data_IF_138031831429
#
_entry.id   IF_138031831429
#
_cell.length_a   1.000
_cell.length_b   1.000
_cell.length_c   1.000
_cell.angle_alpha   90.00
_cell.angle_beta   90.00
_cell.angle_gamma   90.00
#
_symmetry.space_group_name_H-M   'P 1'
#
loop_
_entity.id
_entity.type
_entity.pdbx_description
1 polymer ?
#
# COMPACT_ATOMS: atom_id res chain seq x y z
N UNK A 1 15.66 -4.08 6.54
CA UNK A 1 14.79 -3.85 5.27
C UNK A 1 13.55 -2.76 5.39
N UNK A 2 14.36 -2.19 4.41
CA UNK A 2 12.75 -0.82 3.85
C UNK A 2 11.41 -0.70 4.23
N UNK A 3 10.48 0.09 4.79
CA UNK A 3 8.88 -0.39 4.45
C UNK A 3 9.03 0.64 3.46
N UNK A 4 7.75 0.52 2.94
CA UNK A 4 6.72 1.41 2.06
C UNK A 4 5.53 1.33 2.11
N UNK A 5 5.13 2.63 2.56
CA UNK A 5 3.54 2.72 3.81
C UNK A 5 2.37 3.02 2.16
N UNK A 6 2.63 1.76 1.86
CA UNK A 6 1.55 1.73 0.21
C UNK A 6 -0.05 2.21 1.07
N UNK A 7 -0.20 1.03 1.86
CA UNK A 7 -1.65 1.68 2.32
C UNK A 7 -2.83 1.13 1.51
N UNK A 8 -2.91 1.16 0.15
CA UNK A 8 -3.59 0.80 -0.71
C UNK A 8 -3.36 1.97 -2.23
N UNK A 9 -3.46 0.39 -3.34
CA UNK A 9 -3.03 0.98 -4.58
C UNK A 9 -4.26 1.68 -5.06
N UNK A 10 -5.00 2.17 -4.15
CA UNK A 10 -6.36 3.39 -4.65
C UNK A 10 -5.77 4.76 -4.24
N UNK A 11 -5.32 5.16 -5.30
CA UNK A 11 -4.77 6.73 -5.40
C UNK A 11 -6.27 7.21 -4.86
N UNK A 12 -7.00 7.25 -4.74
CA UNK A 12 -8.61 8.01 -4.29
C UNK A 12 -8.58 8.23 -2.87
N UNK A 13 -8.17 6.76 -2.79
CA UNK A 13 -8.60 6.51 -1.01
C UNK A 13 -7.37 6.98 -0.29
N UNK A 14 -6.46 6.87 -1.12
CA UNK A 14 -4.92 7.65 0.02
C UNK A 14 -5.54 9.14 0.07
N UNK A 15 -5.81 9.40 -1.30
CA UNK A 15 -6.02 11.07 -0.89
C UNK A 15 -6.93 11.39 -0.18
N UNK A 16 -8.44 10.57 -0.50
CA UNK A 16 -9.67 10.86 0.79
C UNK A 16 -9.26 10.77 2.10
N UNK A 17 -8.34 9.66 2.65
CA UNK A 17 -7.76 9.71 3.85
C UNK A 17 -7.00 10.43 4.46
N UNK A 18 -6.40 11.56 3.36
CA UNK A 18 -5.34 12.50 3.76
C UNK A 18 -3.87 12.50 3.99
N UNK A 19 -3.45 11.03 2.91
CA UNK A 19 -1.79 10.49 2.99
C UNK A 19 -1.24 11.76 2.48
N UNK A 20 0.02 12.22 3.23
CA UNK A 20 0.86 12.73 2.66
C UNK A 20 1.60 12.62 1.39
N UNK A 21 1.70 11.20 0.95
CA UNK A 21 1.89 10.60 -0.78
C UNK A 21 0.89 9.70 -0.90
N UNK A 22 1.11 9.43 -2.62
CA UNK A 22 0.06 9.14 -3.48
C UNK A 22 1.06 7.71 -3.89
N UNK A 23 0.07 6.97 -5.20
CA UNK A 23 0.73 5.50 -5.58
C UNK A 23 1.99 5.46 -6.69
N UNK A 24 2.38 6.76 -6.99
CA UNK A 24 3.31 6.37 -7.94
C UNK A 24 4.76 6.92 -6.87
N UNK A 25 4.64 8.09 -6.00
CA UNK A 25 5.33 7.78 -4.69
C UNK A 25 6.36 6.31 -4.27
N UNK A 26 4.98 5.45 -3.93
CA UNK A 26 5.25 4.04 -3.90
C UNK A 26 5.66 3.35 -4.32
N UNK A 27 5.63 3.77 -5.92
CA UNK A 27 6.23 3.10 -6.89
C UNK A 27 7.64 3.07 -6.98
N UNK A 28 7.53 4.41 -6.94
CA UNK A 28 8.95 4.98 -7.41
C UNK A 28 9.53 4.63 -6.18
N UNK A 29 9.51 4.49 -5.17
CA UNK A 29 10.21 4.05 -4.20
C UNK A 29 10.72 2.54 -3.63
N UNK A 30 9.60 1.72 -4.55
CA UNK A 30 9.71 0.38 -4.14
C UNK A 30 10.92 -0.10 -5.42
N UNK A 31 10.62 1.09 -6.62
CA UNK A 31 11.83 0.95 -8.00
C UNK A 31 12.97 1.01 -7.25
N UNK A 32 13.65 2.18 -6.44
CA UNK A 32 14.95 2.92 -6.19
C UNK A 32 15.79 2.00 -5.17
N UNK A 33 14.91 1.38 -4.22
CA UNK A 33 14.70 0.28 -3.34
C UNK A 33 15.39 -1.18 -3.56
N UNK A 34 14.77 -1.78 -4.68
CA UNK A 34 14.87 -2.76 -5.75
C UNK A 34 16.15 -2.71 -6.44
N UNK A 35 16.31 -1.73 -7.11
CA UNK A 35 17.54 -1.07 -7.67
C UNK A 35 18.77 -0.70 -6.99
N UNK A 36 18.97 -0.96 -5.63
CA UNK A 36 19.93 -0.91 -4.66
C UNK A 36 19.89 -2.65 -3.93
N UNK A 37 19.67 -3.46 -4.33
CA UNK A 37 19.45 -4.77 -3.76
C UNK A 37 19.04 -5.01 -2.37
N UNK A 38 17.90 -3.71 -2.21
CA UNK A 38 17.36 -3.96 -0.81
C UNK A 38 16.33 -5.16 -0.98
N UNK A 39 15.94 -5.89 0.29
CA UNK A 39 14.55 -6.27 0.09
C UNK A 39 13.90 -5.21 0.49
N UNK A 40 11.95 -5.70 -0.09
CA UNK A 40 11.70 -4.40 0.30
C UNK A 40 10.14 -5.00 0.71
N UNK A 41 9.56 -4.43 1.94
CA UNK A 41 8.17 -4.24 2.43
C UNK A 41 6.75 -3.30 2.55
N UNK A 42 6.17 -3.77 1.84
CA UNK A 42 4.89 -3.17 1.75
C UNK A 42 4.08 -3.28 2.85
N UNK A 43 3.45 -2.24 3.70
CA UNK A 43 2.36 -2.04 4.79
C UNK A 43 0.68 -1.60 3.89
N UNK A 44 -0.14 -2.62 4.50
CA UNK A 44 -1.32 -2.45 3.41
C UNK A 44 -2.58 -2.18 4.89
N UNK A 45 -3.26 -1.17 4.30
CA UNK A 45 -4.05 -0.84 5.39
C UNK A 45 -5.58 -1.30 4.98
N UNK A 46 -6.00 -2.55 4.68
CA UNK A 46 -7.31 -2.90 4.65
C UNK A 46 -8.44 -2.13 5.07
N UNK A 47 -9.85 -2.13 4.45
CA UNK A 47 -11.00 -1.44 5.63
C UNK A 47 -10.79 0.00 5.64
N UNK A 48 -9.82 0.72 5.00
CA UNK A 48 -10.17 2.00 4.93
C UNK A 48 -10.87 2.83 4.43
N UNK A 49 -11.70 4.26 4.73
CA UNK A 49 -12.85 4.63 4.43
C UNK A 49 -12.67 4.41 2.56
N UNK A 50 -14.08 4.24 1.96
CA UNK A 50 -13.75 4.47 0.89
C UNK A 50 -13.75 3.21 -0.03
N UNK A 51 -12.75 1.80 0.70
CA UNK A 51 -12.73 0.57 0.03
C UNK A 51 -13.94 -0.30 0.46
N UNK A 52 -14.53 -0.89 -0.70
CA UNK A 52 -15.08 -2.49 -0.22
C UNK A 52 -14.13 -3.17 0.15
N UNK A 53 -15.41 -4.77 0.17
CA UNK A 53 -14.35 -5.90 1.15
C UNK A 53 -13.47 -6.21 -0.82
N UNK A 54 -14.51 -6.08 -1.80
CA UNK A 54 -13.83 -6.07 -2.79
C UNK A 54 -13.00 -5.89 -3.70
N UNK A 55 -13.01 -4.76 -3.78
CA UNK A 55 -11.74 -3.63 -3.80
C UNK A 55 -10.09 -4.08 -3.35
N UNK A 56 -10.38 -4.16 -1.68
CA UNK A 56 -9.64 -5.23 -1.08
C UNK A 56 -8.87 -5.98 -1.59
N UNK A 57 -9.61 -7.16 -1.56
CA UNK A 57 -9.03 -8.55 -2.72
C UNK A 57 -8.47 -7.63 -4.07
N UNK A 58 -9.20 -6.68 -4.72
CA UNK A 58 -8.45 -6.81 -6.15
C UNK A 58 -7.03 -5.95 -5.88
N UNK A 59 -7.12 -4.75 -4.68
CA UNK A 59 -5.99 -4.33 -4.33
C UNK A 59 -4.71 -5.44 -3.90
N UNK A 60 -5.04 -6.40 -2.92
CA UNK A 60 -3.50 -7.73 -3.04
C UNK A 60 -3.55 -8.60 -4.41
N UNK A 61 -4.69 -8.56 -4.70
CA UNK A 61 -3.68 -9.03 -6.31
C UNK A 61 -3.19 -7.96 -6.98
N UNK A 62 -3.38 -7.11 -7.67
CA UNK A 62 -2.50 -6.08 -8.02
C UNK A 62 -1.13 -6.04 -7.90
N UNK A 63 -0.90 -5.84 -6.63
CA UNK A 63 0.15 -6.51 -6.09
C UNK A 63 1.37 -7.28 -5.91
N UNK A 64 0.67 -8.59 -6.46
CA UNK A 64 1.72 -9.82 -6.87
C UNK A 64 1.07 -9.55 -8.32
N UNK A 65 0.13 -9.35 -9.25
CA UNK A 65 0.30 -9.22 -10.56
C UNK A 65 0.45 -8.28 -11.60
N UNK A 66 1.02 -7.27 -10.74
CA UNK A 66 1.42 -6.16 -11.83
C UNK A 66 3.02 -5.84 -11.28
N UNK A 67 3.68 -5.66 -11.81
CA UNK A 67 5.15 -6.21 -11.70
C UNK A 67 5.99 -4.65 -11.31
N UNK A 68 5.49 -3.66 -11.37
CA UNK A 68 5.42 -2.41 -10.28
C UNK A 68 5.52 -2.42 -8.96
N UNK A 69 4.47 -3.45 -8.82
CA UNK A 69 4.36 -3.28 -7.33
C UNK A 69 4.84 -4.59 -6.34
N UNK A 70 5.07 -5.64 -6.89
CA UNK A 70 5.59 -6.81 -6.09
C UNK A 70 6.69 -6.81 -5.47
N UNK A 71 5.90 -6.90 -4.18
CA UNK A 71 6.95 -6.59 -2.92
C UNK A 71 7.40 -8.01 -2.45
N UNK A 72 8.68 -7.65 -1.54
CA UNK A 72 9.10 -9.30 -1.13
C UNK A 72 8.20 -9.90 0.27
N UNK A 73 7.80 -8.62 1.04
CA UNK A 73 6.79 -8.89 2.28
C UNK A 73 5.83 -8.06 1.87
N UNK A 74 4.62 -8.46 3.16
CA UNK A 74 3.32 -8.03 2.98
C UNK A 74 3.50 -7.58 4.60
N UNK A 75 3.33 -6.36 5.84
CA UNK A 75 2.24 -6.21 6.60
C UNK A 75 0.99 -5.66 6.67
N UNK A 76 0.20 -6.44 7.00
CA UNK A 76 -1.39 -6.39 6.96
C UNK A 76 -1.70 -5.88 8.26
N UNK A 77 -2.65 -4.47 8.32
CA UNK A 77 -3.05 -3.97 9.78
C UNK A 77 -4.57 -3.52 8.66
N UNK A 78 -5.26 -4.26 9.46
CA UNK A 78 -6.91 -3.53 9.36
C UNK A 78 -7.16 -2.43 9.93
N UNK A 79 -7.88 -1.20 9.01
CA UNK A 79 -7.85 0.23 9.92
C UNK A 79 -8.79 -0.26 11.68
N UNK A 80 -7.92 -0.12 12.34
CA UNK A 80 -8.76 0.13 13.49
C UNK A 80 -9.77 1.40 13.98
N UNK A 81 -10.64 1.37 14.61
CA UNK A 81 -12.00 2.24 14.86
C UNK A 81 -11.39 2.40 16.48
N UNK A 82 -10.56 3.84 16.73
CA UNK A 82 -10.16 4.06 17.75
C UNK A 82 -11.51 5.88 18.09
N UNK A 83 -11.42 5.83 19.25
CA UNK A 83 -12.71 7.11 19.95
C UNK A 83 -11.53 8.34 19.43
N UNK A 84 -10.67 8.86 19.40
CA UNK A 84 -9.74 10.11 19.07
C UNK A 84 -9.58 10.11 17.68
N UNK A 85 -9.52 9.58 16.64
CA UNK A 85 -9.53 9.40 15.59
C UNK A 85 -10.32 9.62 14.19
#
# INVERSE_FOLDING_TARGET
MPKVGVQTAYERVNREVHRAHGVQESIDANQRLRDSAFKVRFHMIPGQPGLSKEMCLEDFQRLFETEQWRPDYLNVNPTPVVQET
#
